data_IF_764730571340
#
_entry.id   IF_764730571340
#
_cell.length_a   1.000
_cell.length_b   1.000
_cell.length_c   1.000
_cell.angle_alpha   90.00
_cell.angle_beta   90.00
_cell.angle_gamma   90.00
#
_symmetry.space_group_name_H-M   'P 1'
#
loop_
_entity.id
_entity.type
_entity.pdbx_description
1 polymer ?
#
# COMPACT_ATOMS: atom_id res chain seq x y z
N UNK A 1 -12.41 39.77 -13.93
CA UNK A 1 -10.58 38.97 -13.85
C UNK A 1 -11.20 37.74 -12.92
N UNK A 2 -10.67 36.44 -13.57
CA UNK A 2 -10.61 35.13 -12.55
C UNK A 2 -9.16 35.58 -12.45
N UNK A 3 -8.57 36.33 -10.68
CA UNK A 3 -7.51 36.64 -10.37
C UNK A 3 -6.75 35.23 -10.66
N UNK A 4 -5.37 35.03 -10.75
CA UNK A 4 -4.43 33.76 -10.61
C UNK A 4 -4.51 33.14 -9.44
N UNK A 5 -4.89 31.89 -9.47
CA UNK A 5 -4.43 30.83 -8.31
C UNK A 5 -3.68 31.39 -7.53
N UNK A 6 -2.53 31.11 -8.26
CA UNK A 6 -0.67 32.18 -7.70
C UNK A 6 -1.36 33.06 -7.17
N UNK A 7 -2.12 34.69 -7.18
CA UNK A 7 -2.45 35.66 -6.94
C UNK A 7 -3.18 35.43 -5.42
N UNK A 8 -4.02 34.19 -5.34
CA UNK A 8 -5.10 34.20 -4.16
C UNK A 8 -4.00 33.17 -3.31
N UNK A 9 -3.00 32.52 -3.55
CA UNK A 9 -2.26 31.88 -2.84
C UNK A 9 -1.98 32.81 -1.71
N UNK A 10 -0.90 33.31 -2.65
CA UNK A 10 0.20 34.27 -2.84
C UNK A 10 -0.05 35.74 -1.90
N UNK A 11 -1.28 35.89 -1.70
CA UNK A 11 -1.77 37.22 -1.25
C UNK A 11 -1.20 36.81 0.01
N UNK A 12 -0.15 37.99 0.85
CA UNK A 12 -0.16 37.83 1.69
C UNK A 12 -0.93 37.66 3.57
N UNK A 13 -1.90 38.11 3.17
CA UNK A 13 -2.87 38.08 3.75
C UNK A 13 -3.77 36.72 4.16
N UNK A 14 -3.84 35.83 2.87
CA UNK A 14 -4.61 34.37 3.08
C UNK A 14 -3.41 33.69 3.68
N UNK A 15 -2.11 33.56 3.37
CA UNK A 15 -1.47 32.53 3.90
C UNK A 15 -1.11 33.10 5.27
N UNK A 16 -0.64 34.11 5.85
CA UNK A 16 -0.82 35.07 7.37
C UNK A 16 -1.97 34.49 7.81
N UNK A 17 -3.06 34.72 7.34
CA UNK A 17 -4.52 34.23 8.12
C UNK A 17 -4.87 33.02 8.03
N UNK A 18 -4.50 31.92 7.26
CA UNK A 18 -4.75 30.88 7.10
C UNK A 18 -3.81 30.13 8.17
N UNK A 19 -2.37 30.75 8.37
CA UNK A 19 -1.49 30.08 9.34
C UNK A 19 -1.74 30.68 11.04
N UNK A 20 -2.58 31.67 11.31
CA UNK A 20 -2.68 32.09 12.25
C UNK A 20 -4.05 31.54 12.90
N UNK A 21 -4.53 31.13 11.84
CA UNK A 21 -6.20 30.29 12.29
C UNK A 21 -5.97 28.80 12.85
N UNK A 22 -4.79 27.97 11.92
CA UNK A 22 -4.55 26.34 12.42
C UNK A 22 -3.58 25.92 12.72
N UNK A 23 -2.94 27.11 12.90
CA UNK A 23 -1.12 26.82 13.63
C UNK A 23 -1.05 25.34 14.54
N UNK A 24 -1.91 25.80 15.57
CA UNK A 24 -1.81 25.26 16.59
C UNK A 24 -2.21 23.85 16.99
N UNK A 25 -3.53 23.74 16.07
CA UNK A 25 -4.38 22.08 15.61
C UNK A 25 -3.11 20.89 14.35
N UNK A 26 -2.37 22.05 13.55
CA UNK A 26 -1.31 21.83 12.71
C UNK A 26 -0.36 20.56 13.74
N UNK A 27 0.26 21.71 14.42
CA UNK A 27 1.10 21.38 14.99
C UNK A 27 0.69 19.82 16.56
N UNK A 28 -0.65 20.36 16.47
CA UNK A 28 -0.96 18.84 17.80
C UNK A 28 -1.60 17.45 16.91
N UNK A 29 -1.90 17.99 15.56
CA UNK A 29 -2.61 16.85 14.85
C UNK A 29 -2.05 15.74 14.12
N UNK A 30 -0.48 16.40 13.25
CA UNK A 30 -0.12 15.77 12.27
C UNK A 30 0.93 14.48 12.80
N UNK A 31 1.08 13.51 12.43
CA UNK A 31 1.50 12.58 12.92
C UNK A 31 3.23 13.19 12.47
N UNK A 32 4.61 12.40 12.99
CA UNK A 32 5.67 12.61 13.24
C UNK A 32 6.09 11.06 12.95
N UNK A 33 5.76 10.19 12.00
CA UNK A 33 6.53 9.20 11.54
C UNK A 33 6.84 9.66 10.32
N UNK A 34 7.91 8.96 9.72
CA UNK A 34 8.62 9.01 8.05
C UNK A 34 7.41 8.84 7.22
N UNK A 35 6.82 7.62 7.14
CA UNK A 35 5.85 7.55 6.12
C UNK A 35 4.54 7.96 6.41
N UNK A 36 4.20 9.60 6.26
CA UNK A 36 3.05 9.68 5.93
C UNK A 36 2.28 10.58 4.45
N UNK A 37 1.27 10.28 4.09
CA UNK A 37 0.79 11.54 2.87
C UNK A 37 -0.80 10.95 2.73
N UNK A 38 -1.37 10.84 4.01
CA UNK A 38 -2.70 11.57 4.54
C UNK A 38 -2.76 12.73 4.34
N UNK A 39 -4.08 13.43 3.94
CA UNK A 39 -4.13 14.95 4.06
C UNK A 39 -3.54 15.47 3.63
N UNK A 40 -3.28 16.92 3.69
CA UNK A 40 -3.15 17.75 2.88
C UNK A 40 -1.88 18.37 3.46
N UNK A 41 -0.72 18.03 2.89
CA UNK A 41 0.85 18.40 4.37
C UNK A 41 1.29 19.81 4.54
N UNK A 42 -0.05 20.31 5.50
CA UNK A 42 0.06 22.12 5.94
C UNK A 42 1.22 22.33 6.94
N UNK A 43 1.61 21.21 7.72
CA UNK A 43 2.42 21.15 8.09
C UNK A 43 4.04 21.14 7.50
N UNK A 44 4.18 20.97 6.41
CA UNK A 44 5.24 21.47 5.90
C UNK A 44 5.00 22.99 4.75
N UNK A 45 4.09 23.63 4.99
CA UNK A 45 3.99 24.82 4.83
C UNK A 45 4.14 25.90 6.05
N UNK A 46 4.76 26.33 6.61
CA UNK A 46 5.69 26.68 7.75
C UNK A 46 6.43 28.22 6.89
N UNK A 47 5.35 28.98 8.01
CA UNK A 47 5.65 30.99 7.37
C UNK A 47 6.87 31.40 7.88
N UNK A 48 7.39 30.47 9.09
CA UNK A 48 8.91 30.94 9.78
C UNK A 48 9.78 30.46 8.45
N UNK A 49 9.50 29.16 7.68
CA UNK A 49 10.70 29.31 6.26
C UNK A 49 10.27 30.59 5.82
N UNK A 50 11.32 30.90 5.07
CA UNK A 50 11.81 32.51 4.36
C UNK A 50 11.13 32.29 2.87
N UNK A 51 10.73 30.73 2.39
CA UNK A 51 10.01 30.65 1.10
C UNK A 51 8.81 29.78 1.35
N UNK A 52 7.67 30.46 1.22
CA UNK A 52 6.64 29.01 1.19
C UNK A 52 6.99 28.41 -0.44
N UNK A 53 7.01 27.39 -0.01
CA UNK A 53 6.74 25.87 -0.84
C UNK A 53 5.69 25.28 -1.95
N UNK A 54 4.88 25.68 -2.87
CA UNK A 54 3.67 24.93 -2.83
C UNK A 54 3.93 23.57 -3.43
N UNK A 55 4.91 23.48 -3.88
CA UNK A 55 5.48 21.61 -4.23
C UNK A 55 5.26 21.21 -3.17
N UNK A 56 5.12 21.40 -1.29
CA UNK A 56 5.13 20.60 -0.59
C UNK A 56 3.24 20.25 -0.53
N UNK A 57 2.54 21.31 -0.68
CA UNK A 57 1.04 21.23 -1.05
C UNK A 57 0.29 20.20 -2.10
N UNK A 58 1.55 20.53 -2.99
CA UNK A 58 1.17 19.76 -4.12
C UNK A 58 1.62 17.93 -4.01
N UNK A 59 2.83 17.67 -3.46
CA UNK A 59 2.64 16.38 -3.43
C UNK A 59 1.86 15.46 -2.33
N UNK A 60 1.25 14.53 -2.87
CA UNK A 60 -0.03 13.84 -2.09
C UNK A 60 -1.28 14.53 -1.74
N UNK A 61 -1.63 15.17 -3.06
CA UNK A 61 -2.75 16.08 -3.09
C UNK A 61 -3.54 15.42 -3.81
N UNK A 62 -2.96 14.43 -4.35
CA UNK A 62 -4.19 13.26 -5.13
C UNK A 62 -4.97 13.43 -6.05
N UNK A 63 -4.40 14.83 -6.74
CA UNK A 63 -4.89 15.63 -7.71
C UNK A 63 -6.21 16.33 -7.50
N UNK A 64 -6.39 16.57 -6.34
CA UNK A 64 -7.53 17.55 -5.80
C UNK A 64 -7.34 19.04 -6.09
N UNK A 65 -6.23 19.40 -5.83
CA UNK A 65 -5.51 20.89 -6.14
C UNK A 65 -4.96 21.70 -7.54
N UNK A 66 -4.09 20.36 -8.27
CA UNK A 66 -3.96 20.59 -9.25
C UNK A 66 -3.59 19.52 -10.21
N UNK A 67 -3.04 19.67 -11.76
CA UNK A 67 -2.73 18.84 -12.23
C UNK A 67 -1.17 19.26 -12.57
N UNK A 68 -0.75 17.79 -12.37
CA UNK A 68 0.85 17.80 -12.56
C UNK A 68 1.29 17.65 -13.54
N UNK A 69 1.93 18.52 -14.57
CA UNK A 69 2.02 18.35 -16.17
C UNK A 69 3.58 17.90 -16.18
N UNK A 70 4.53 18.49 -15.69
CA UNK A 70 6.05 18.25 -15.37
C UNK A 70 6.67 18.35 -13.58
N UNK A 71 7.23 17.52 -13.69
CA UNK A 71 8.39 17.22 -12.39
C UNK A 71 9.50 17.07 -12.77
N UNK A 72 10.03 18.16 -11.64
CA UNK A 72 11.63 17.82 -11.60
C UNK A 72 12.07 16.58 -10.10
N UNK A 73 12.40 16.15 -10.15
CA UNK A 73 13.12 15.39 -9.39
C UNK A 73 14.86 14.80 -8.72
N UNK A 74 15.02 14.81 -7.54
CA UNK A 74 16.15 14.86 -6.88
C UNK A 74 16.16 13.32 -7.24
N UNK A 75 17.55 12.66 -7.47
CA UNK A 75 18.01 11.66 -7.98
C UNK A 75 18.78 11.30 -6.40
N UNK A 76 19.01 9.86 -6.49
CA UNK A 76 19.90 9.09 -5.69
C UNK A 76 20.58 8.27 -5.97
N UNK A 77 21.89 8.33 -6.10
CA UNK A 77 23.13 7.65 -6.37
C UNK A 77 22.96 5.97 -5.87
N UNK A 78 22.82 4.70 -7.60
CA UNK A 78 22.74 3.74 -6.82
C UNK A 78 23.95 3.32 -6.17
N UNK A 79 23.65 2.06 -5.17
CA UNK A 79 24.69 1.68 -4.40
C UNK A 79 25.78 1.13 -5.72
N UNK A 80 26.64 0.55 -5.19
CA UNK A 80 27.92 0.04 -6.27
C UNK A 80 27.88 -1.47 -5.55
N UNK A 81 27.55 -1.87 -4.26
CA UNK A 81 27.78 -3.43 -3.80
C UNK A 81 26.40 -3.36 -3.15
N UNK A 82 25.22 -4.27 -3.33
CA UNK A 82 24.49 -4.95 -2.45
C UNK A 82 24.60 -5.62 -1.68
N UNK A 83 23.78 -6.62 -1.04
CA UNK A 83 23.69 -8.12 -0.66
C UNK A 83 22.41 -7.86 0.54
N UNK A 84 22.10 -9.34 0.49
CA UNK A 84 21.00 -9.43 1.08
C UNK A 84 21.43 -10.34 2.78
N UNK A 85 20.40 -10.07 4.06
CA UNK A 85 19.98 -11.20 4.97
C UNK A 85 18.67 -11.40 4.51
N UNK A 86 18.47 -12.81 4.82
CA UNK A 86 16.99 -12.93 4.84
C UNK A 86 16.97 -13.86 6.22
N UNK A 87 15.85 -13.38 6.79
CA UNK A 87 15.77 -13.58 8.21
C UNK A 87 14.64 -14.31 8.54
N UNK A 88 14.36 -15.68 8.92
CA UNK A 88 13.18 -16.38 8.80
C UNK A 88 12.51 -16.70 10.12
N UNK A 89 11.19 -16.37 10.26
CA UNK A 89 10.46 -16.33 11.16
C UNK A 89 9.62 -17.42 11.07
N UNK A 90 9.36 -18.35 12.92
CA UNK A 90 8.18 -18.93 12.73
C UNK A 90 6.53 -18.51 12.96
N UNK A 91 6.64 -16.70 13.50
CA UNK A 91 5.43 -15.97 14.07
C UNK A 91 6.35 -14.62 13.57
N UNK A 92 4.80 -14.09 13.93
CA UNK A 92 4.54 -12.64 13.18
C UNK A 92 5.23 -11.52 13.74
N UNK A 93 4.94 -11.58 15.16
CA UNK A 93 5.30 -10.53 16.06
C UNK A 93 7.42 -10.31 16.02
N UNK A 94 7.49 -12.27 16.31
CA UNK A 94 9.04 -12.02 16.24
C UNK A 94 9.71 -11.78 15.23
N UNK A 95 9.20 -11.57 14.04
CA UNK A 95 9.50 -11.05 12.87
C UNK A 95 9.63 -9.55 13.11
N UNK A 96 8.68 -8.80 13.75
CA UNK A 96 8.51 -7.45 14.14
C UNK A 96 9.54 -6.82 15.35
N UNK A 97 10.03 -7.79 16.34
CA UNK A 97 11.12 -7.57 16.84
C UNK A 97 12.73 -7.36 16.77
N UNK A 98 12.53 -8.80 15.77
CA UNK A 98 13.78 -8.49 14.49
C UNK A 98 13.95 -7.38 13.37
N UNK A 99 12.64 -6.66 13.24
CA UNK A 99 13.07 -4.76 12.58
C UNK A 99 13.30 -4.36 13.32
N UNK A 100 13.28 -4.23 14.66
CA UNK A 100 13.66 -2.79 15.51
C UNK A 100 15.10 -3.49 15.95
N UNK A 101 15.49 -4.64 16.46
CA UNK A 101 17.05 -4.71 16.55
C UNK A 101 17.88 -4.48 14.93
N UNK A 102 17.29 -5.09 13.95
CA UNK A 102 17.64 -4.62 12.42
C UNK A 102 18.10 -3.03 12.39
N UNK A 103 17.28 -2.40 12.32
CA UNK A 103 17.43 -1.06 12.37
C UNK A 103 18.56 -0.28 13.62
N UNK A 104 19.13 -1.13 14.22
CA UNK A 104 20.04 -0.75 15.11
C UNK A 104 21.75 -0.74 13.88
N UNK A 105 21.34 -1.77 13.34
CA UNK A 105 23.09 -1.81 12.48
C UNK A 105 22.56 -0.82 10.56
N UNK A 106 21.55 -0.26 10.59
CA UNK A 106 21.62 0.56 9.15
C UNK A 106 21.41 0.55 8.37
N UNK A 107 20.33 -0.70 7.77
CA UNK A 107 20.17 -1.39 6.54
C UNK A 107 19.42 -0.80 5.23
N UNK A 108 19.88 -0.64 4.33
CA UNK A 108 19.33 0.51 3.16
C UNK A 108 17.72 -0.04 2.99
N UNK A 109 17.50 -1.05 3.26
CA UNK A 109 15.90 -1.49 3.16
C UNK A 109 15.60 -2.75 4.56
N UNK A 110 14.13 -2.68 5.01
CA UNK A 110 14.15 -3.98 5.91
C UNK A 110 12.79 -4.47 5.33
N UNK A 111 12.58 -5.06 4.74
CA UNK A 111 11.08 -5.97 3.88
C UNK A 111 10.80 -6.73 4.42
N UNK A 112 9.61 -6.73 5.08
CA UNK A 112 8.60 -8.18 5.53
C UNK A 112 7.59 -8.62 4.43
N UNK A 113 7.30 -9.80 4.37
CA UNK A 113 7.09 -11.19 3.83
C UNK A 113 6.29 -12.12 4.27
N UNK A 114 4.63 -11.95 4.52
CA UNK A 114 4.54 -13.12 5.50
C UNK A 114 3.99 -14.10 4.77
N UNK A 115 3.59 -15.09 5.73
CA UNK A 115 2.93 -16.58 5.57
C UNK A 115 2.07 -16.73 4.19
N UNK A 116 1.01 -15.67 3.56
CA UNK A 116 -0.03 -15.87 2.35
C UNK A 116 0.70 -15.16 1.06
N UNK A 117 1.80 -14.86 1.14
CA UNK A 117 2.31 -14.49 -0.21
C UNK A 117 3.83 -15.73 0.02
N UNK A 118 4.39 -16.31 0.40
CA UNK A 118 5.14 -17.42 1.19
C UNK A 118 4.52 -18.41 0.58
N UNK A 119 2.82 -18.94 0.89
CA UNK A 119 2.12 -20.25 0.42
C UNK A 119 1.83 -19.79 -1.00
N UNK A 120 1.88 -19.01 -0.94
CA UNK A 120 1.34 -18.37 -3.13
C UNK A 120 2.80 -18.99 -3.65
N UNK A 121 3.10 -18.01 -3.42
CA UNK A 121 5.06 -18.39 -4.61
C UNK A 121 5.18 -19.96 -4.32
N UNK A 122 5.28 -20.93 -3.27
CA UNK A 122 5.60 -22.12 -3.36
C UNK A 122 4.78 -22.65 -3.91
N UNK A 123 3.33 -22.37 -4.15
CA UNK A 123 2.09 -22.87 -5.33
C UNK A 123 2.28 -22.30 -6.70
N UNK A 124 3.11 -21.32 -7.00
CA UNK A 124 2.69 -20.57 -8.08
C UNK A 124 4.11 -21.34 -9.33
N UNK A 125 3.86 -21.58 -10.33
CA UNK A 125 4.99 -22.43 -11.81
C UNK A 125 6.20 -21.32 -11.79
N UNK A 126 5.63 -19.90 -11.31
CA UNK A 126 6.49 -18.80 -11.87
C UNK A 126 7.64 -18.88 -10.65
N UNK A 127 7.29 -18.85 -9.76
CA UNK A 127 7.95 -18.57 -8.09
C UNK A 127 8.69 -20.02 -7.93
N UNK A 128 7.79 -21.05 -7.37
CA UNK A 128 8.40 -22.53 -6.77
C UNK A 128 9.86 -22.80 -7.32
N UNK A 129 10.23 -22.63 -8.50
CA UNK A 129 11.60 -22.73 -8.83
C UNK A 129 12.26 -21.79 -8.25
N UNK A 130 12.61 -20.71 -8.16
CA UNK A 130 13.01 -20.04 -7.10
C UNK A 130 13.02 -19.56 -5.69
N UNK A 131 13.09 -20.36 -5.27
CA UNK A 131 12.49 -20.25 -3.28
C UNK A 131 13.65 -20.79 -2.87
N UNK A 132 15.03 -20.84 -3.22
CA UNK A 132 16.39 -21.57 -2.75
C UNK A 132 17.02 -21.06 -1.48
N UNK A 133 16.14 -19.71 -1.63
CA UNK A 133 16.99 -18.99 -0.81
C UNK A 133 15.91 -18.92 0.96
N UNK A 134 14.38 -20.17 0.93
CA UNK A 134 13.81 -19.93 2.12
C UNK A 134 14.52 -21.14 2.75
N UNK A 135 15.10 -21.16 3.85
CA UNK A 135 15.01 -22.70 4.84
C UNK A 135 13.85 -22.73 5.66
N UNK A 136 13.92 -24.28 5.71
CA UNK A 136 13.15 -24.34 6.49
C UNK A 136 11.08 -24.28 6.19
N UNK A 137 9.99 -24.25 6.69
CA UNK A 137 8.85 -23.63 6.74
C UNK A 137 8.45 -22.75 7.32
N UNK A 138 8.92 -21.21 7.03
CA UNK A 138 9.05 -19.72 7.68
C UNK A 138 7.72 -19.22 7.26
N UNK A 139 7.27 -19.06 8.31
CA UNK A 139 5.75 -18.15 8.23
C UNK A 139 5.93 -16.67 7.92
N UNK A 140 7.00 -16.14 7.98
CA UNK A 140 7.39 -15.13 7.71
C UNK A 140 8.43 -14.55 7.55
N UNK A 141 9.17 -13.81 6.62
CA UNK A 141 11.03 -13.58 6.56
C UNK A 141 11.07 -12.10 6.45
N UNK A 142 12.40 -11.73 6.94
CA UNK A 142 12.39 -10.39 6.79
C UNK A 142 13.51 -10.29 5.34
N UNK A 143 13.80 -9.53 4.35
CA UNK A 143 14.75 -9.28 3.74
C UNK A 143 14.95 -8.12 4.04
N UNK A 144 16.39 -7.82 4.58
CA UNK A 144 17.25 -7.56 5.08
C UNK A 144 18.60 -6.75 3.68
N UNK A 145 18.63 -5.42 3.59
CA UNK A 145 19.61 -5.24 2.23
C UNK A 145 20.30 -4.43 2.72
N UNK A 146 21.64 -4.70 3.15
CA UNK A 146 22.89 -3.52 3.10
C UNK A 146 23.52 -2.99 1.87
N UNK A 147 24.17 -2.19 1.68
CA UNK A 147 24.58 -1.79 0.42
C UNK A 147 25.82 -0.60 1.08
N UNK A 148 26.84 -0.64 0.24
CA UNK A 148 28.13 -0.16 0.39
C UNK A 148 29.19 0.18 -0.89
N UNK A 149 30.18 0.86 -0.63
CA UNK A 149 30.85 1.21 -1.51
C UNK A 149 32.27 0.10 -2.26
N UNK A 150 32.22 -1.25 -1.67
CA UNK A 150 33.21 -2.25 -1.43
C UNK A 150 32.15 -3.51 -0.97
N UNK A 151 32.65 -4.53 -1.51
CA UNK A 151 31.42 -6.20 -1.21
C UNK A 151 32.03 -6.33 0.27
N UNK A 152 33.76 -6.30 0.39
CA UNK A 152 34.28 -6.39 1.77
C UNK A 152 33.43 -5.80 2.59
N UNK A 153 32.73 -3.86 2.49
CA UNK A 153 31.95 -3.45 3.75
C UNK A 153 30.98 -4.55 3.76
N UNK A 154 30.08 -4.50 2.45
CA UNK A 154 28.58 -5.18 2.33
C UNK A 154 28.56 -6.23 3.43
N UNK A 155 29.47 -7.51 3.03
CA UNK A 155 29.59 -8.46 4.16
C UNK A 155 29.79 -8.66 5.30
N UNK A 156 30.89 -7.39 5.50
CA UNK A 156 31.16 -7.08 6.78
C UNK A 156 29.89 -6.54 7.97
N UNK A 157 28.99 -5.82 6.93
CA UNK A 157 27.57 -5.25 7.86
C UNK A 157 26.38 -6.42 7.88
N UNK A 158 26.78 -7.34 6.88
CA UNK A 158 25.41 -8.69 6.53
C UNK A 158 26.15 -9.66 7.53
N UNK A 159 27.44 -9.74 8.13
CA UNK A 159 27.79 -10.22 9.38
C UNK A 159 27.60 -10.25 10.39
N UNK A 160 27.74 -8.59 10.98
CA UNK A 160 27.91 -8.33 11.58
C UNK A 160 26.03 -8.76 12.35
N UNK A 161 24.84 -8.39 11.48
CA UNK A 161 23.94 -8.17 11.60
C UNK A 161 23.41 -9.73 11.65
N UNK A 162 23.86 -10.89 11.15
CA UNK A 162 23.70 -11.85 11.21
C UNK A 162 24.31 -12.75 13.04
N UNK A 163 25.62 -12.21 13.14
CA UNK A 163 25.98 -12.39 14.44
C UNK A 163 25.09 -11.98 15.57
N UNK A 164 24.71 -10.93 15.00
CA UNK A 164 23.54 -9.96 16.15
C UNK A 164 22.73 -10.63 16.33
N UNK A 165 21.85 -11.68 15.27
CA UNK A 165 20.78 -11.96 15.31
C UNK A 165 20.33 -13.54 16.23
N UNK A 166 21.84 -13.76 15.79
CA UNK A 166 21.79 -15.41 16.32
C UNK A 166 21.94 -14.84 18.06
N UNK A 167 22.94 -13.93 18.70
CA UNK A 167 23.07 -13.80 19.87
C UNK A 167 21.41 -13.35 20.54
N UNK A 168 20.96 -12.45 20.04
CA UNK A 168 19.68 -12.47 20.37
C UNK A 168 18.57 -13.72 20.01
N UNK A 169 18.98 -14.53 19.80
CA UNK A 169 17.85 -15.54 19.57
C UNK A 169 17.06 -14.99 18.47
N UNK A 170 17.06 -14.03 17.68
CA UNK A 170 16.04 -13.71 16.91
C UNK A 170 16.23 -14.09 15.41
N UNK A 171 15.31 -15.36 15.00
CA UNK A 171 15.45 -15.69 13.42
C UNK A 171 15.64 -17.48 13.78
N UNK A 172 15.50 -18.08 13.30
CA UNK A 172 15.74 -19.92 13.29
C UNK A 172 16.90 -20.10 12.26
N UNK A 173 16.99 -19.30 11.19
CA UNK A 173 17.76 -19.42 10.37
C UNK A 173 17.98 -17.88 9.68
N UNK A 174 19.17 -17.96 8.66
CA UNK A 174 19.50 -16.91 8.00
C UNK A 174 20.05 -17.32 6.49
N UNK A 175 19.85 -16.51 5.76
CA UNK A 175 20.52 -16.85 4.40
C UNK A 175 21.22 -15.45 3.85
N UNK A 176 21.86 -15.65 3.28
CA UNK A 176 22.58 -14.12 2.80
C UNK A 176 23.16 -14.71 1.08
N UNK A 177 22.67 -13.48 0.87
CA UNK A 177 22.97 -13.43 -0.92
C UNK A 177 23.84 -12.02 -1.20
N UNK A 178 24.82 -12.85 -2.53
CA UNK A 178 25.76 -11.47 -2.96
C UNK A 178 25.60 -11.54 -4.76
N UNK A 179 24.90 -12.54 -4.89
CA UNK A 179 24.74 -12.28 -6.77
C UNK A 179 23.50 -11.73 -7.13
N UNK A 180 23.45 -10.87 -8.12
CA UNK A 180 22.57 -10.16 -7.99
C UNK A 180 21.57 -10.51 -8.93
N UNK A 181 21.67 -11.93 -9.26
CA UNK A 181 20.27 -12.45 -9.84
C UNK A 181 19.44 -13.36 -9.02
N UNK A 182 20.56 -14.17 -7.54
CA UNK A 182 19.53 -14.40 -7.04
C UNK A 182 19.02 -13.35 -5.76
N UNK A 183 19.69 -12.04 -5.50
CA UNK A 183 18.92 -10.81 -5.44
C UNK A 183 17.70 -10.75 -6.09
N UNK A 184 17.67 -10.37 -7.42
CA UNK A 184 16.85 -10.16 -8.13
C UNK A 184 15.61 -11.19 -7.63
N UNK A 185 15.70 -12.29 -7.40
CA UNK A 185 14.55 -13.52 -7.68
C UNK A 185 14.18 -12.83 -6.46
N UNK A 186 14.99 -12.85 -5.47
CA UNK A 186 13.67 -12.66 -4.19
C UNK A 186 12.82 -10.86 -3.94
N UNK A 187 13.64 -10.45 -4.67
CA UNK A 187 12.78 -8.56 -5.23
C UNK A 187 11.64 -9.04 -6.01
N UNK A 188 11.94 -9.73 -6.83
CA UNK A 188 10.52 -10.38 -7.79
C UNK A 188 9.78 -11.06 -7.34
N UNK A 189 10.03 -12.12 -6.13
CA UNK A 189 8.68 -12.76 -5.26
C UNK A 189 8.40 -11.03 -4.63
N UNK A 190 9.14 -10.29 -3.46
CA UNK A 190 8.62 -9.23 -3.52
C UNK A 190 7.56 -8.06 -4.09
N UNK A 191 7.78 -7.84 -5.27
CA UNK A 191 7.08 -7.03 -5.96
C UNK A 191 5.96 -7.64 -6.76
N UNK A 192 6.09 -9.31 -6.68
CA UNK A 192 4.54 -10.14 -6.87
C UNK A 192 4.01 -10.01 -5.87
N UNK A 193 4.32 -9.60 -4.67
CA UNK A 193 3.44 -9.93 -3.46
C UNK A 193 2.03 -10.06 -3.59
N UNK A 194 1.55 -8.76 -3.91
CA UNK A 194 0.30 -8.31 -4.36
C UNK A 194 -0.67 -9.21 -4.98
N UNK A 195 -0.16 -9.78 -6.10
CA UNK A 195 -0.41 -10.87 -7.45
C UNK A 195 -0.54 -11.68 -6.60
N UNK A 196 0.49 -12.30 -6.05
CA UNK A 196 0.20 -13.73 -4.94
C UNK A 196 -1.09 -13.79 -4.35
N UNK A 197 -0.95 -12.45 -3.53
CA UNK A 197 -2.08 -12.84 -2.46
C UNK A 197 -3.51 -12.69 -2.94
N UNK A 198 -3.73 -12.27 -3.99
CA UNK A 198 -4.93 -12.55 -4.89
C UNK A 198 -5.57 -13.55 -4.88
N UNK A 199 -4.40 -14.25 -5.75
CA UNK A 199 -4.94 -15.34 -6.18
C UNK A 199 -5.58 -16.58 -5.71
N UNK A 200 -5.40 -16.22 -4.09
CA UNK A 200 -6.22 -16.94 -3.27
C UNK A 200 -7.95 -17.26 -3.88
N UNK A 201 -8.43 -18.64 -3.98
CA UNK A 201 -9.52 -19.16 -4.31
C UNK A 201 -10.85 -18.31 -3.14
N UNK A 202 -11.94 -18.33 -3.91
CA UNK A 202 -13.08 -18.21 -3.26
C UNK A 202 -13.38 -16.77 -3.37
N UNK A 203 -14.10 -16.07 -2.60
CA UNK A 203 -14.83 -14.90 -2.55
C UNK A 203 -14.40 -13.82 -1.54
N UNK A 204 -13.65 -14.66 -0.48
CA UNK A 204 -12.65 -13.68 0.60
C UNK A 204 -11.65 -13.57 -0.28
N UNK A 205 -10.99 -12.10 -0.57
CA UNK A 205 -10.03 -11.76 -0.81
C UNK A 205 -9.70 -10.30 0.14
N UNK A 206 -8.45 -10.80 0.26
CA UNK A 206 -7.18 -9.30 1.05
C UNK A 206 -7.41 -8.07 0.57
N UNK A 207 -8.30 -7.22 1.21
CA UNK A 207 -8.93 -6.02 0.72
C UNK A 207 -8.16 -4.79 0.67
N UNK A 208 -7.94 -4.13 0.61
CA UNK A 208 -6.57 -2.73 0.58
C UNK A 208 -7.50 -1.89 1.48
N UNK A 209 -8.77 -1.96 2.39
CA UNK A 209 -9.19 -1.17 2.94
C UNK A 209 -8.88 -0.37 3.95
N UNK A 210 -7.63 -0.94 5.01
CA UNK A 210 -6.63 -0.77 5.70
C UNK A 210 -5.42 -0.76 5.65
N UNK A 211 -4.85 -1.20 4.54
CA UNK A 211 -3.24 -1.40 4.20
C UNK A 211 -2.68 0.36 3.95
N UNK A 212 -1.15 -0.14 4.15
CA UNK A 212 -0.73 0.99 4.79
C UNK A 212 -0.66 2.21 5.49
N UNK A 213 -1.34 1.50 6.40
CA UNK A 213 -0.90 2.15 8.01
C UNK A 213 0.70 2.11 8.38
N UNK A 214 0.84 3.55 9.06
CA UNK A 214 2.45 3.50 9.63
C UNK A 214 2.58 4.00 10.52
N UNK A 215 3.36 3.33 11.70
CA UNK A 215 3.97 3.83 13.09
C UNK A 215 5.09 3.66 13.15
N UNK A 216 5.91 4.59 14.35
CA UNK A 216 6.64 4.40 14.62
C UNK A 216 7.50 3.16 14.36
N UNK A 217 8.64 2.55 13.68
CA UNK A 217 9.49 1.42 13.32
C UNK A 217 9.41 0.70 15.32
N UNK A 218 9.85 1.48 16.41
CA UNK A 218 9.91 0.77 17.28
C UNK A 218 8.86 0.47 18.25
N UNK A 219 7.79 0.80 17.80
CA UNK A 219 6.10 0.53 17.80
C UNK A 219 5.31 -0.49 17.13
N UNK A 220 6.39 -1.04 16.37
CA UNK A 220 5.77 -1.75 15.22
C UNK A 220 5.32 -3.12 15.49
N UNK A 221 6.02 -3.96 16.59
CA UNK A 221 5.52 -5.27 17.70
C UNK A 221 4.43 -5.02 18.04
N UNK A 222 4.02 -4.03 18.91
CA UNK A 222 2.85 -3.98 19.52
C UNK A 222 1.65 -3.40 19.00
N UNK A 223 1.83 -2.79 17.82
CA UNK A 223 0.93 -2.39 17.22
C UNK A 223 0.70 -3.76 16.59
N UNK A 224 1.58 -4.31 15.53
CA UNK A 224 1.12 -5.27 14.69
C UNK A 224 0.59 -6.38 15.62
N UNK A 225 0.89 -7.16 16.68
CA UNK A 225 0.08 -7.42 17.52
C UNK A 225 -1.34 -7.00 17.71
N UNK A 226 -1.71 -6.10 18.17
CA UNK A 226 -2.88 -5.57 18.41
C UNK A 226 -3.61 -5.58 16.85
N UNK A 227 -3.08 -5.15 15.85
CA UNK A 227 -3.68 -5.24 14.71
C UNK A 227 -4.59 -6.33 14.31
N UNK A 228 -3.47 -7.79 14.65
CA UNK A 228 -4.29 -8.92 14.32
C UNK A 228 -4.69 -9.22 15.28
N UNK A 229 -5.26 -9.11 16.65
CA UNK A 229 -5.90 -9.12 17.47
C UNK A 229 -7.07 -8.60 17.22
N UNK A 230 -7.44 -7.22 16.53
CA UNK A 230 -8.41 -6.61 16.13
C UNK A 230 -9.20 -7.57 15.05
N UNK A 231 -7.98 -7.78 13.63
CA UNK A 231 -8.99 -9.24 12.77
C UNK A 231 -9.34 -9.98 13.22
N UNK A 232 -8.58 -10.56 13.89
CA UNK A 232 -9.10 -12.17 14.36
C UNK A 232 -10.32 -11.89 15.20
N UNK A 233 -10.24 -10.84 16.00
CA UNK A 233 -11.62 -10.60 17.29
C UNK A 233 -12.87 -10.27 16.05
N UNK A 234 -12.09 -10.06 14.81
CA UNK A 234 -13.59 -9.69 13.83
C UNK A 234 -14.07 -11.10 12.82
N UNK A 235 -13.03 -12.29 13.03
CA UNK A 235 -13.65 -13.32 12.60
C UNK A 235 -12.90 -13.37 11.51
N UNK A 236 -11.88 -12.81 11.17
CA UNK A 236 -10.95 -13.13 9.82
C UNK A 236 -9.41 -13.25 10.06
N UNK A 237 -8.75 -13.42 9.29
CA UNK A 237 -7.41 -12.90 8.95
C UNK A 237 -6.69 -11.95 8.44
N UNK A 238 -5.61 -11.61 7.93
CA UNK A 238 -4.67 -10.98 7.12
C UNK A 238 -3.83 -11.06 6.44
N UNK A 239 -3.12 -11.08 5.90
CA UNK A 239 -1.89 -11.05 4.70
C UNK A 239 -1.29 -9.79 5.35
N UNK A 240 0.37 -10.01 5.54
CA UNK A 240 0.90 -8.84 6.23
C UNK A 240 2.43 -9.22 4.89
N UNK A 241 2.67 -7.54 4.82
CA UNK A 241 4.18 -7.65 3.69
C UNK A 241 4.37 -6.23 3.89
N UNK A 242 5.62 -5.57 3.66
CA UNK A 242 5.50 -3.79 3.40
C UNK A 242 7.19 -3.69 3.98
N UNK A 243 7.21 -1.97 4.21
CA UNK A 243 8.64 -1.52 4.54
C UNK A 243 8.81 -1.26 6.03
N UNK A 244 8.95 -2.89 6.66
CA UNK A 244 9.38 -3.08 8.04
C UNK A 244 10.10 -1.97 8.71
N UNK A 245 10.71 -1.39 8.24
CA UNK A 245 12.43 -0.35 8.44
C UNK A 245 11.32 1.15 8.59
N UNK A 246 10.49 1.40 7.40
CA UNK A 246 9.62 2.77 7.80
C UNK A 246 8.55 2.46 8.77
N UNK A 247 8.22 1.08 9.22
CA UNK A 247 7.16 1.08 10.28
C UNK A 247 5.79 1.29 9.61
N UNK A 248 5.82 1.16 7.93
CA UNK A 248 4.91 1.17 7.11
C UNK A 248 4.49 -0.62 6.54
N UNK A 249 3.41 -0.74 7.19
CA UNK A 249 3.05 -2.24 6.41
C UNK A 249 1.64 -2.50 5.57
N UNK A 250 1.90 -3.14 4.59
CA UNK A 250 0.51 -3.33 3.80
C UNK A 250 -0.55 -4.61 4.55
N UNK A 251 -1.00 -4.04 5.16
CA UNK A 251 -1.97 -5.27 5.95
C UNK A 251 -3.27 -5.35 5.68
N UNK A 252 -4.03 -6.82 5.05
CA UNK A 252 -4.86 -6.86 4.40
C UNK A 252 -5.92 -8.05 4.72
N UNK A 253 -6.36 -7.49 5.39
CA UNK A 253 -7.89 -8.03 5.90
C UNK A 253 -8.47 -9.67 4.99
N UNK A 254 -8.86 -9.98 5.17
CA UNK A 254 -9.68 -11.25 4.01
C UNK A 254 -11.12 -10.90 4.07
N UNK A 255 -11.14 -10.35 3.18
CA UNK A 255 -13.34 -10.14 3.41
C UNK A 255 -14.16 -10.33 1.68
N UNK A 256 -15.10 -10.78 2.30
CA UNK A 256 -16.01 -11.04 1.31
C UNK A 256 -16.70 -9.71 0.99
N UNK A 257 -16.79 -8.97 0.15
CA UNK A 257 -17.66 -8.00 -0.69
C UNK A 257 -18.76 -7.93 -0.97
N UNK A 258 -18.82 -9.64 -1.37
CA UNK A 258 -20.47 -9.66 -2.32
C UNK A 258 -21.24 -9.83 -1.12
N UNK A 259 -21.32 -9.60 0.44
CA UNK A 259 -21.96 -10.07 1.17
C UNK A 259 -22.03 -8.81 2.12
N UNK A 260 -23.92 -8.80 2.54
CA UNK A 260 -23.47 -7.75 3.90
C UNK A 260 -22.74 -7.62 4.68
N UNK A 261 -22.70 -9.10 5.75
CA UNK A 261 -21.92 -9.14 6.60
C UNK A 261 -20.28 -8.94 6.57
N UNK A 262 -19.95 -9.33 5.27
CA UNK A 262 -18.51 -8.79 4.77
C UNK A 262 -18.14 -7.51 4.90
N UNK A 263 -19.23 -6.81 4.15
CA UNK A 263 -19.31 -4.80 3.68
C UNK A 263 -19.33 -4.65 5.28
N UNK A 264 -19.94 -5.19 6.34
CA UNK A 264 -20.15 -4.61 7.76
C UNK A 264 -18.49 -4.68 8.28
N UNK A 265 -18.34 -6.08 8.24
CA UNK A 265 -17.40 -6.25 8.94
C UNK A 265 -15.50 -4.94 8.87
N UNK A 266 -15.64 -4.99 7.22
CA UNK A 266 -14.66 -4.07 6.69
C UNK A 266 -15.05 -2.72 7.22
N UNK A 267 -16.23 -2.24 7.43
CA UNK A 267 -16.25 -0.71 8.05
C UNK A 267 -15.59 -0.93 9.42
N UNK A 268 -16.52 -1.71 10.26
CA UNK A 268 -15.84 -1.98 11.93
C UNK A 268 -14.13 -2.34 11.71
N UNK A 269 -13.85 -3.14 10.75
CA UNK A 269 -12.19 -3.00 10.88
C UNK A 269 -11.60 -1.96 10.92
N UNK A 270 -12.15 -0.90 9.71
CA UNK A 270 -11.72 -0.03 9.78
C UNK A 270 -11.71 1.01 10.35
N UNK A 271 -12.89 0.85 11.06
CA UNK A 271 -13.19 1.98 12.41
C UNK A 271 -11.98 1.66 13.53
N UNK A 272 -12.31 0.54 13.84
CA UNK A 272 -11.46 -0.05 14.89
C UNK A 272 -9.82 0.11 15.16
N UNK A 273 -9.25 0.03 13.71
CA UNK A 273 -7.65 0.15 13.27
C UNK A 273 -7.32 1.69 13.04
N UNK A 274 -8.64 2.75 12.38
CA UNK A 274 -8.23 4.03 12.51
C UNK A 274 -8.31 4.53 14.36
N UNK A 275 -9.01 3.96 15.25
CA UNK A 275 -8.49 4.14 16.58
C UNK A 275 -7.32 3.96 16.85
N UNK A 276 -6.99 2.34 16.80
CA UNK A 276 -5.41 1.78 16.49
C UNK A 276 -4.05 3.06 16.30
N UNK A 277 -3.86 3.40 15.27
CA UNK A 277 -3.46 4.43 14.74
C UNK A 277 -3.18 5.19 15.01
N UNK A 278 -4.52 6.23 16.09
CA UNK A 278 -4.69 7.46 16.15
C UNK A 278 -3.84 7.56 17.72
N UNK A 279 -4.15 5.96 18.62
CA UNK A 279 -3.33 5.76 19.88
C UNK A 279 -2.20 6.10 19.12
N UNK A 280 -1.52 5.30 18.53
CA UNK A 280 0.00 4.96 18.49
C UNK A 280 0.45 6.59 17.56
N UNK A 281 -0.01 7.46 17.90
CA UNK A 281 0.39 8.44 16.67
C UNK A 281 1.13 8.50 15.47
N UNK A 282 0.40 7.24 14.53
CA UNK A 282 0.83 7.08 13.36
C UNK A 282 -0.24 7.88 11.93
N UNK A 283 -0.22 6.99 11.16
CA UNK A 283 -0.72 7.43 9.72
C UNK A 283 -1.55 6.51 9.24
N UNK A 284 -3.20 6.94 8.42
CA UNK A 284 -3.40 6.01 7.80
C UNK A 284 -3.43 5.19 6.64
N UNK A 285 -2.40 6.44 5.97
CA UNK A 285 -1.85 6.16 4.78
C UNK A 285 -0.24 6.56 5.07
N UNK A 286 0.07 5.41 4.99
CA UNK A 286 1.95 6.36 5.06
C UNK A 286 2.11 6.52 2.93
N UNK A 287 1.67 6.17 2.00
CA UNK A 287 2.49 6.06 0.58
C UNK A 287 0.86 6.14 -0.11
N UNK A 288 0.34 5.64 0.21
CA UNK A 288 -0.81 5.29 -1.09
C UNK A 288 -1.62 6.58 -1.22
N UNK A 289 -1.88 7.37 -0.26
CA UNK A 289 -3.05 8.49 -0.31
C UNK A 289 -4.21 8.02 0.56
N UNK A 290 -5.12 8.45 1.40
CA UNK A 290 -6.39 8.47 1.89
C UNK A 290 -7.56 7.87 0.85
N UNK A 291 -7.24 8.97 -0.69
CA UNK A 291 -8.12 8.37 -1.62
C UNK A 291 -10.18 8.46 -1.39
N UNK A 292 -10.77 7.65 -1.58
CA UNK A 292 -12.03 7.84 -1.03
C UNK A 292 -12.17 6.39 0.42
N UNK A 293 -11.56 5.58 0.02
CA UNK A 293 -11.54 4.85 1.24
C UNK A 293 -10.91 4.82 2.39
N UNK A 294 -10.19 6.11 3.18
CA UNK A 294 -9.56 5.98 4.32
C UNK A 294 -9.82 7.71 4.30
N UNK A 295 -10.61 8.34 3.22
CA UNK A 295 -11.01 9.68 3.50
C UNK A 295 -12.09 9.99 4.28
N UNK A 296 -12.93 8.91 4.42
CA UNK A 296 -13.86 8.75 5.80
C UNK A 296 -13.16 8.82 7.15
N UNK A 297 -11.92 8.38 7.22
CA UNK A 297 -11.35 8.46 8.61
C UNK A 297 -10.74 10.09 8.77
N UNK A 298 -10.60 10.71 7.97
CA UNK A 298 -9.75 12.43 8.21
C UNK A 298 -10.36 12.98 9.01
N UNK A 299 -11.59 13.31 9.37
CA UNK A 299 -11.74 14.11 10.65
C UNK A 299 -11.70 13.52 11.88
N UNK A 300 -11.83 12.14 11.96
CA UNK A 300 -11.15 11.07 13.32
C UNK A 300 -9.81 11.69 13.69
N UNK A 301 -8.90 11.46 12.15
CA UNK A 301 -7.33 11.58 13.11
C UNK A 301 -7.21 13.20 13.27
N UNK A 302 -7.72 13.43 12.21
CA UNK A 302 -7.60 15.28 11.88
C UNK A 302 -7.86 16.36 12.72
N UNK A 303 -8.93 15.91 13.20
CA UNK A 303 -9.94 16.63 13.53
C UNK A 303 -11.22 17.96 12.76
N UNK A 304 -12.34 18.29 13.13
CA UNK A 304 -12.84 19.44 12.29
C UNK A 304 -11.97 20.58 11.74
N UNK A 305 -11.29 21.31 12.82
CA UNK A 305 -10.93 22.17 12.16
C UNK A 305 -9.74 21.86 11.27
N UNK A 306 -9.06 20.98 11.33
CA UNK A 306 -8.30 20.71 9.97
C UNK A 306 -8.45 20.52 8.81
N UNK A 307 -10.17 19.41 9.23
CA UNK A 307 -10.75 19.35 8.12
C UNK A 307 -11.47 20.59 7.12
N UNK A 308 -11.81 21.77 7.93
CA UNK A 308 -11.91 22.75 7.45
C UNK A 308 -10.52 23.90 6.72
N UNK A 309 -9.74 23.53 7.52
CA UNK A 309 -8.46 24.25 6.60
C UNK A 309 -8.49 23.25 5.54
N UNK A 310 -8.79 21.97 5.05
CA UNK A 310 -8.31 21.51 4.00
C UNK A 310 -9.76 21.41 2.60
N UNK A 311 -10.53 22.58 3.24
CA UNK A 311 -12.19 22.49 2.60
C UNK A 311 -11.24 24.08 1.98
N UNK A 312 -11.28 25.12 3.31
CA UNK A 312 -10.31 25.91 2.37
C UNK A 312 -9.36 26.43 1.61
N UNK A 313 -8.65 25.72 1.98
CA UNK A 313 -7.45 25.62 0.63
C UNK A 313 -7.23 24.87 -0.27
N UNK A 314 -8.51 23.71 -0.83
CA UNK A 314 -9.42 22.91 -1.91
C UNK A 314 -9.61 24.00 -2.43
N UNK A 315 -10.46 25.42 -1.81
CA UNK A 315 -11.53 26.13 -2.68
C UNK A 315 -10.68 27.52 -3.24
N UNK A 316 -9.42 27.55 -2.45
CA UNK A 316 -8.45 28.30 -3.07
C UNK A 316 -7.70 27.93 -4.05
N UNK A 317 -7.65 26.94 -4.56
CA UNK A 317 -6.95 26.02 -5.31
C UNK A 317 -8.12 26.03 -6.68
N UNK A 318 -9.52 24.82 -6.54
CA UNK A 318 -10.34 24.70 -7.44
C UNK A 318 -11.71 24.92 -6.79
N UNK A 319 -11.96 26.23 -6.69
CA UNK A 319 -13.30 27.02 -6.67
C UNK A 319 -14.64 27.05 -7.39
N UNK A 320 -14.73 25.58 -8.03
CA UNK A 320 -15.72 24.79 -9.00
C UNK A 320 -15.68 23.48 -8.26
N UNK A 321 -14.55 23.23 -7.72
CA UNK A 321 -15.02 21.76 -7.47
C UNK A 321 -14.72 20.35 -8.40
N UNK A 322 -14.09 20.94 -9.52
CA UNK A 322 -14.29 20.04 -10.55
C UNK A 322 -12.35 19.26 -10.84
N UNK A 323 -11.69 19.29 -9.77
CA UNK A 323 -9.87 18.48 -9.63
C UNK A 323 -10.57 17.68 -8.44
N UNK A 324 -10.71 16.23 -8.89
CA UNK A 324 -10.93 15.01 -8.44
C UNK A 324 -11.77 15.15 -6.95
N UNK A 325 -12.75 15.37 -7.06
CA UNK A 325 -14.05 15.88 -5.86
C UNK A 325 -14.07 14.45 -5.17
N UNK A 326 -14.24 14.47 -3.85
CA UNK A 326 -14.82 13.27 -3.11
C UNK A 326 -13.83 12.53 -2.73
N UNK A 327 -12.30 12.73 -2.14
CA UNK A 327 -11.21 12.52 -2.07
C UNK A 327 -10.70 12.99 -1.07
N UNK A 328 -9.51 12.32 -0.14
CA UNK A 328 -9.18 13.24 1.29
C UNK A 328 -9.94 13.00 2.04
N UNK A 329 -10.49 13.85 2.22
CA UNK A 329 -12.13 14.47 3.06
C UNK A 329 -13.36 14.75 2.20
N UNK A 330 -14.91 14.81 3.05
CA UNK A 330 -15.77 14.67 2.01
C UNK A 330 -15.98 13.40 1.56
N UNK A 331 -16.06 12.57 2.04
CA UNK A 331 -15.92 11.18 0.83
C UNK A 331 -16.84 10.27 0.52
N UNK A 332 -17.59 9.54 -0.57
CA UNK A 332 -18.68 9.17 0.12
C UNK A 332 -18.42 8.00 1.23
N UNK A 333 -19.08 7.58 1.41
CA UNK A 333 -19.41 6.30 2.50
C UNK A 333 -18.78 5.03 2.35
N UNK A 334 -17.63 4.55 3.00
CA UNK A 334 -17.01 3.55 3.17
C UNK A 334 -17.49 2.37 2.33
N UNK A 335 -18.90 2.11 2.82
CA UNK A 335 -19.75 1.03 2.12
C UNK A 335 -19.94 1.25 0.87
N UNK A 336 -20.25 2.70 0.12
CA UNK A 336 -20.82 3.05 -1.31
C UNK A 336 -19.96 2.75 -2.14
N UNK A 337 -20.39 2.61 -3.40
CA UNK A 337 -19.22 2.56 -4.63
C UNK A 337 -18.80 1.18 -4.63
N UNK A 338 -18.53 -0.18 -4.14
CA UNK A 338 -18.02 -0.99 -4.02
C UNK A 338 -17.68 -1.78 -5.28
N UNK A 339 -16.82 -2.06 -5.98
CA UNK A 339 -16.52 -2.78 -7.46
C UNK A 339 -17.26 -4.04 -7.13
N UNK A 340 -17.80 -4.78 -5.60
CA UNK A 340 -18.69 -5.64 -5.44
C UNK A 340 -19.76 -4.90 -4.84
N UNK A 341 -20.94 -5.79 -4.57
CA UNK A 341 -21.64 -5.49 -3.47
C UNK A 341 -22.88 -6.74 -3.54
N UNK A 342 -23.58 -6.10 -2.48
CA UNK A 342 -25.06 -7.21 -2.57
C UNK A 342 -25.51 -7.51 -3.50
N UNK A 343 -25.42 -6.48 -4.29
CA UNK A 343 -26.38 -7.00 -5.62
C UNK A 343 -25.64 -7.43 -6.77
N UNK A 344 -24.44 -7.77 -6.54
CA UNK A 344 -23.62 -8.40 -8.00
C UNK A 344 -23.54 -9.80 -8.19
N UNK A 345 -24.49 -10.02 -8.96
CA UNK A 345 -24.55 -11.51 -9.53
C UNK A 345 -23.53 -12.11 -11.00
N UNK A 346 -22.88 -12.85 -10.42
CA UNK A 346 -22.13 -13.39 -12.19
C UNK A 346 -22.94 -14.28 -12.98
N UNK A 347 -22.97 -14.42 -14.31
CA UNK A 347 -22.94 -15.11 -15.33
C UNK A 347 -22.36 -16.01 -14.66
N UNK A 348 -22.94 -17.48 -14.66
CA UNK A 348 -22.42 -18.82 -15.45
C UNK A 348 -22.36 -18.85 -16.25
N UNK A 349 -21.14 -19.40 -16.58
CA UNK A 349 -20.67 -20.04 -17.92
C UNK A 349 -20.12 -20.93 -18.13
N UNK A 350 -20.59 -22.25 -18.60
CA UNK A 350 -20.23 -23.17 -18.85
C UNK A 350 -19.09 -23.99 -20.15
N UNK A 351 -18.03 -24.04 -19.51
CA UNK A 351 -16.82 -24.17 -20.24
C UNK A 351 -16.01 -25.13 -20.57
N UNK A 352 -15.40 -25.67 -21.61
CA UNK A 352 -15.12 -26.98 -21.73
C UNK A 352 -13.64 -27.47 -21.17
N UNK A 353 -12.88 -26.16 -20.57
CA UNK A 353 -11.84 -26.32 -19.74
C UNK A 353 -12.40 -25.98 -18.24
N UNK A 354 -11.63 -26.88 -17.26
CA UNK A 354 -11.93 -27.35 -15.93
C UNK A 354 -11.37 -26.31 -14.92
N UNK A 355 -12.55 -24.99 -14.48
CA UNK A 355 -11.75 -24.11 -13.69
C UNK A 355 -12.51 -24.19 -12.44
N UNK A 356 -12.95 -25.57 -11.45
CA UNK A 356 -13.06 -25.80 -10.40
C UNK A 356 -12.34 -25.54 -9.35
N UNK A 357 -11.12 -25.24 -9.27
CA UNK A 357 -10.09 -25.10 -8.44
C UNK A 357 -10.37 -23.30 -8.39
N UNK A 358 -10.48 -22.59 -8.80
CA UNK A 358 -11.10 -21.21 -9.25
C UNK A 358 -12.58 -20.70 -8.91
N UNK A 359 -13.34 -21.86 -8.50
CA UNK A 359 -14.72 -21.72 -8.45
C UNK A 359 -15.38 -21.57 -9.15
N UNK A 360 -14.88 -21.66 -10.90
CA UNK A 360 -15.41 -21.49 -11.95
C UNK A 360 -15.28 -20.66 -12.90
N UNK A 361 -15.24 -20.46 -13.78
CA UNK A 361 -14.49 -19.80 -15.23
C UNK A 361 -14.66 -18.13 -14.49
N UNK A 362 -15.90 -17.83 -13.70
CA UNK A 362 -16.30 -16.47 -13.25
C UNK A 362 -15.14 -16.18 -12.38
N UNK A 363 -14.95 -17.14 -11.31
CA UNK A 363 -14.03 -17.35 -9.91
C UNK A 363 -12.32 -16.75 -10.56
N UNK A 364 -12.05 -17.69 -12.09
CA UNK A 364 -10.82 -17.03 -12.81
C UNK A 364 -10.79 -16.03 -12.93
N UNK A 365 -11.95 -15.35 -13.52
CA UNK A 365 -11.60 -13.67 -13.96
C UNK A 365 -12.00 -12.87 -13.15
N UNK A 366 -12.89 -13.14 -11.88
CA UNK A 366 -12.43 -12.41 -10.72
C UNK A 366 -11.05 -12.11 -9.74
N UNK A 367 -10.27 -12.88 -10.14
CA UNK A 367 -8.85 -12.98 -9.75
C UNK A 367 -8.00 -12.13 -10.30
N UNK A 368 -8.32 -11.12 -11.39
CA UNK A 368 -7.84 -9.51 -12.37
C UNK A 368 -7.40 -8.96 -11.18
N UNK A 369 -6.63 -8.57 -11.22
CA UNK A 369 -6.17 -7.56 -9.79
C UNK A 369 -6.24 -5.68 -10.43
N UNK A 370 -6.70 -5.75 -11.66
CA UNK A 370 -6.56 -4.31 -12.55
C UNK A 370 -4.94 -4.18 -12.83
N UNK A 371 -3.81 -4.46 -12.18
CA UNK A 371 -2.81 -3.50 -12.74
C UNK A 371 -1.93 -3.80 -14.38
N UNK A 372 -3.29 -4.94 -14.95
CA UNK A 372 -2.31 -4.14 -16.46
C UNK A 372 -1.56 -4.79 -16.92
N UNK A 373 -0.66 -5.92 -16.03
CA UNK A 373 0.02 -6.71 -17.41
C UNK A 373 -0.48 -6.78 -18.42
N UNK A 374 -1.84 -7.02 -19.07
CA UNK A 374 -1.82 -7.93 -19.87
C UNK A 374 -1.83 -6.16 -21.04
N UNK A 375 -1.72 -5.29 -20.72
CA UNK A 375 -1.33 -3.84 -21.96
C UNK A 375 -0.06 -3.59 -21.74
N UNK A 376 1.18 -4.78 -21.92
CA UNK A 376 2.31 -4.64 -21.89
C UNK A 376 3.05 -4.19 -23.51
N UNK A 377 2.91 -3.57 -23.55
CA UNK A 377 3.75 -3.06 -25.32
C UNK A 377 5.14 -3.59 -25.85
N UNK A 378 5.86 -3.86 -25.26
CA UNK A 378 7.34 -4.40 -25.35
C UNK A 378 8.06 -5.34 -24.60
N UNK A 379 6.87 -5.97 -23.87
CA UNK A 379 7.52 -7.70 -23.55
C UNK A 379 6.12 -8.77 -23.34
N UNK A 380 6.66 -9.64 -23.32
CA UNK A 380 5.74 -10.87 -23.43
C UNK A 380 4.73 -10.81 -24.57
N UNK A 381 4.21 -12.33 -24.61
CA UNK A 381 3.29 -12.41 -25.92
C UNK A 381 1.89 -12.40 -25.15
N UNK A 382 1.01 -12.06 -23.70
CA UNK A 382 0.41 -12.23 -22.81
C UNK A 382 -1.42 -11.63 -23.87
N UNK A 383 -1.33 -10.70 -24.69
CA UNK A 383 -2.36 -10.08 -25.45
C UNK A 383 -1.74 -9.23 -26.66
N UNK A 384 -1.59 -9.92 -27.75
CA UNK A 384 -1.04 -9.61 -29.25
C UNK A 384 -2.10 -8.54 -29.75
N UNK A 385 -3.59 -9.05 -29.57
CA UNK A 385 -4.20 -8.36 -29.99
C UNK A 385 -4.11 -6.58 -29.11
N UNK A 386 -4.27 -6.42 -27.94
CA UNK A 386 -4.05 -5.03 -27.27
C UNK A 386 -2.50 -4.35 -28.29
N UNK A 387 -1.58 -5.09 -28.32
CA UNK A 387 -0.11 -5.08 -28.44
C UNK A 387 -0.31 -4.06 -30.04
N UNK A 388 -1.11 -4.48 -31.10
CA UNK A 388 -1.35 -4.01 -32.24
C UNK A 388 -2.22 -3.08 -32.22
N UNK A 389 -3.43 -3.02 -31.46
CA UNK A 389 -4.48 -1.96 -31.34
C UNK A 389 -4.15 -0.73 -30.48
N UNK A 390 -3.64 -0.85 -29.29
CA UNK A 390 -3.64 0.10 -28.30
C UNK A 390 -4.82 0.31 -27.55
N UNK A 391 -5.70 -0.19 -27.90
CA UNK A 391 -7.35 0.08 -27.56
C UNK A 391 -7.28 -1.07 -26.33
N UNK A 392 -8.25 -0.45 -24.96
CA UNK A 392 -8.39 -1.40 -23.92
C UNK A 392 -9.38 -2.72 -23.94
N UNK A 393 -10.71 -2.13 -24.66
CA UNK A 393 -11.14 -3.27 -25.63
C UNK A 393 -10.80 -4.50 -25.79
N UNK A 394 -9.87 -4.40 -26.58
CA UNK A 394 -8.71 -5.57 -26.89
C UNK A 394 -7.84 -6.08 -26.25
N UNK A 395 -7.92 -5.19 -24.73
CA UNK A 395 -7.61 -6.21 -23.52
C UNK A 395 -7.71 -7.79 -23.34
N UNK A 396 -7.24 -8.44 -22.42
CA UNK A 396 -7.66 -9.72 -21.83
C UNK A 396 -8.53 -9.30 -21.23
N UNK A 397 -8.18 -8.27 -20.04
CA UNK A 397 -9.19 -7.87 -18.83
C UNK A 397 -10.21 -7.28 -18.96
N UNK A 398 -10.64 -6.47 -20.63
CA UNK A 398 -11.86 -5.93 -21.61
C UNK A 398 -12.45 -6.84 -21.72
N UNK A 399 -12.00 -8.22 -22.43
CA UNK A 399 -12.80 -9.33 -23.03
C UNK A 399 -13.32 -10.41 -22.11
N UNK A 400 -12.19 -10.09 -20.75
CA UNK A 400 -13.27 -11.01 -19.69
C UNK A 400 -14.27 -10.10 -18.85
N UNK A 401 -13.92 -9.36 -18.73
CA UNK A 401 -14.92 -8.37 -18.38
C UNK A 401 -16.24 -8.08 -19.10
N UNK A 402 -16.16 -8.02 -20.04
CA UNK A 402 -17.37 -8.10 -21.20
C UNK A 402 -18.24 -9.25 -20.96
N UNK A 403 -17.63 -10.39 -21.10
CA UNK A 403 -18.11 -11.95 -20.49
C UNK A 403 -19.31 -11.59 -19.02
N UNK A 404 -18.44 -11.34 -18.33
CA UNK A 404 -19.22 -11.17 -17.18
C UNK A 404 -20.21 -10.22 -16.77
N UNK A 405 -20.75 -8.97 -17.76
CA UNK A 405 -21.13 -8.04 -17.43
C UNK A 405 -22.19 -7.52 -18.80
N UNK A 406 -21.93 -9.04 -19.64
CA UNK A 406 -23.29 -8.50 -20.59
C UNK A 406 -24.59 -8.77 -20.55
N UNK A 407 -25.29 -7.28 -20.72
CA UNK A 407 -26.43 -7.87 -19.84
C UNK A 407 -27.39 -8.53 -20.29
N UNK A 408 -28.26 -9.44 -20.04
CA UNK A 408 -28.96 -10.40 -20.06
C UNK A 408 -29.93 -9.84 -21.00
N UNK A 409 -30.41 -9.32 -21.43
CA UNK A 409 -31.24 -8.65 -21.94
C UNK A 409 -31.12 -7.90 -23.20
N UNK A 410 -30.26 -8.55 -24.02
CA UNK A 410 -30.49 -8.29 -25.59
C UNK A 410 -30.23 -10.02 -25.85
N UNK A 411 -32.08 -9.68 -26.45
CA UNK A 411 -32.01 -10.29 -28.01
C UNK A 411 -31.33 -9.86 -29.04
N UNK A 412 -30.65 -10.62 -29.86
CA UNK A 412 -30.47 -9.98 -31.46
C UNK A 412 -31.56 -10.45 -31.98
#
# INVERSE_FOLDING_TARGET
>A
RQMCIRDRITSDDFLNNFEKKYYDEINAKYSKVNRRVGGYNLDLVHPNSNKLNLVNIMVGSEGTLAAVTKAKLNLEPLPKYVGLAILHFKDLIESMEATVATLEEGPAAVEHIGKMIITQAKQSLGFSRNLDFLQGEPTDILVVEMNGETETEVRSKIKKLSDKMRRLNLSYAITTLFDSAKISQVWAMRQAGLGLMMNIPGDKKPIPFVEDTAVSPEKLPEYVKRFDEIVRNNGTEAGYYGHASEGCLHIRPTINLKTKDGIERMIKISDEISDLVKEFDGSLSGEHGDGIVRGVWSEKMYGPKIIDSFRELKGAFDPTTIMNPGKIFDTPKMGDNLRYGTAYKLKKIDTLLDFSVEGGFEGAIEKCIGVGACRKLNAGAMCPSYMATREEVHSTRAVSYTHLTLPTNREV
#
